data_IF_666899378981
#
_entry.id   IF_666899378981
#
_cell.length_a   1.000
_cell.length_b   1.000
_cell.length_c   1.000
_cell.angle_alpha   90.00
_cell.angle_beta   90.00
_cell.angle_gamma   90.00
#
_symmetry.space_group_name_H-M   'P 1'
#
loop_
_entity.id
_entity.type
_entity.pdbx_description
1 polymer ?
#
# COMPACT_ATOMS: atom_id res chain seq x y z
N UNK A 1 31.77 -46.68 -26.10
CA UNK A 1 31.88 -45.10 -26.25
C UNK A 1 30.72 -45.22 -25.42
N UNK A 2 31.28 -44.15 -24.13
CA UNK A 2 30.19 -43.57 -23.50
C UNK A 2 29.94 -42.01 -24.36
N UNK A 3 28.46 -42.06 -24.59
CA UNK A 3 27.62 -40.94 -25.52
C UNK A 3 27.54 -39.98 -24.13
N UNK A 4 27.56 -39.00 -24.83
CA UNK A 4 27.31 -37.51 -24.11
C UNK A 4 26.15 -36.74 -24.48
N UNK A 5 25.29 -37.07 -24.15
CA UNK A 5 23.90 -36.35 -25.49
C UNK A 5 24.12 -35.42 -24.75
N UNK A 6 24.25 -34.62 -24.19
CA UNK A 6 24.22 -32.92 -24.06
C UNK A 6 25.28 -31.92 -23.65
N UNK A 7 25.87 -30.98 -23.71
CA UNK A 7 26.73 -30.21 -24.24
C UNK A 7 26.25 -28.84 -23.49
N UNK A 8 26.90 -27.95 -22.84
CA UNK A 8 26.89 -26.56 -22.76
C UNK A 8 28.13 -25.95 -22.38
N UNK A 9 28.29 -24.81 -22.09
CA UNK A 9 29.30 -23.78 -21.94
C UNK A 9 29.60 -23.23 -23.41
N UNK A 10 30.97 -22.92 -23.28
CA UNK A 10 31.66 -22.10 -24.48
C UNK A 10 32.29 -22.91 -25.00
N UNK A 11 33.02 -22.16 -26.23
CA UNK A 11 34.12 -23.26 -27.49
C UNK A 11 35.28 -23.93 -26.22
N UNK A 12 35.86 -24.68 -26.17
CA UNK A 12 36.59 -25.04 -25.37
C UNK A 12 38.25 -24.15 -25.95
N UNK A 13 38.24 -23.86 -27.06
CA UNK A 13 39.29 -23.41 -27.62
C UNK A 13 39.64 -21.80 -26.99
N UNK A 14 38.19 -21.36 -26.34
CA UNK A 14 38.17 -20.08 -25.79
C UNK A 14 38.52 -19.96 -24.25
N UNK A 15 38.64 -20.73 -23.48
CA UNK A 15 39.03 -20.92 -22.49
C UNK A 15 40.56 -21.41 -22.42
N UNK A 16 41.19 -20.02 -21.98
CA UNK A 16 42.29 -19.64 -21.48
C UNK A 16 43.34 -20.55 -20.90
N UNK A 17 43.21 -20.58 -19.26
CA UNK A 17 43.47 -21.71 -18.58
C UNK A 17 42.80 -23.05 -18.16
N UNK A 18 43.08 -23.99 -19.12
CA UNK A 18 42.00 -25.07 -19.04
C UNK A 18 42.59 -25.49 -18.22
N UNK A 19 41.12 -26.12 -16.77
CA UNK A 19 41.40 -27.07 -15.97
C UNK A 19 40.09 -27.78 -16.34
N UNK A 20 40.78 -29.61 -16.09
CA UNK A 20 39.54 -30.90 -16.64
C UNK A 20 39.49 -31.30 -15.54
N UNK A 21 38.22 -31.57 -15.63
CA UNK A 21 37.40 -32.62 -14.26
C UNK A 21 36.48 -33.37 -14.92
N UNK A 22 36.36 -35.26 -14.25
CA UNK A 22 35.69 -35.89 -14.65
C UNK A 22 35.23 -36.90 -13.66
N UNK A 23 33.83 -36.99 -13.59
CA UNK A 23 33.22 -37.41 -12.08
C UNK A 23 32.03 -38.12 -12.77
N UNK A 24 31.62 -38.90 -11.61
CA UNK A 24 30.17 -39.50 -11.85
C UNK A 24 29.18 -38.76 -11.10
N UNK A 25 28.30 -38.68 -11.79
CA UNK A 25 26.89 -37.42 -11.12
C UNK A 25 25.61 -37.85 -11.76
N UNK A 26 24.53 -37.81 -10.64
CA UNK A 26 23.41 -37.63 -11.28
C UNK A 26 22.91 -36.70 -11.72
N UNK A 27 23.59 -35.55 -10.90
CA UNK A 27 23.14 -34.08 -10.98
C UNK A 27 24.15 -33.45 -12.10
N UNK A 28 24.50 -33.17 -12.66
CA UNK A 28 25.23 -32.86 -14.08
C UNK A 28 24.48 -31.65 -14.38
N UNK A 29 23.10 -31.41 -14.77
CA UNK A 29 22.56 -30.29 -14.82
C UNK A 29 22.88 -29.01 -13.87
N UNK A 30 22.51 -29.31 -12.72
CA UNK A 30 22.55 -28.83 -11.09
C UNK A 30 24.25 -28.07 -11.60
N UNK A 31 25.47 -28.74 -11.92
CA UNK A 31 26.31 -28.22 -11.49
C UNK A 31 26.67 -26.99 -13.27
N UNK A 32 26.14 -27.68 -14.17
CA UNK A 32 26.13 -26.46 -15.23
C UNK A 32 25.44 -25.44 -15.24
N UNK A 33 24.25 -24.96 -14.55
CA UNK A 33 23.21 -24.53 -13.88
C UNK A 33 24.02 -23.52 -13.47
N UNK A 34 24.47 -23.69 -12.80
CA UNK A 34 25.33 -23.26 -11.25
C UNK A 34 26.48 -22.53 -11.44
N UNK A 35 27.34 -23.09 -12.65
CA UNK A 35 28.35 -22.50 -13.22
C UNK A 35 28.01 -21.71 -14.38
N UNK A 36 26.78 -22.10 -15.34
CA UNK A 36 26.58 -20.35 -15.99
C UNK A 36 26.24 -19.15 -15.14
N UNK A 37 25.35 -19.35 -14.21
CA UNK A 37 24.88 -18.43 -13.48
C UNK A 37 25.85 -17.70 -12.59
N UNK A 38 27.09 -18.97 -12.12
CA UNK A 38 28.50 -18.00 -11.38
C UNK A 38 29.41 -17.13 -12.42
N UNK A 39 28.91 -16.81 -13.63
CA UNK A 39 29.65 -16.78 -14.76
C UNK A 39 31.12 -17.18 -15.18
N UNK A 40 31.03 -18.45 -14.68
CA UNK A 40 32.80 -18.95 -15.01
C UNK A 40 32.72 -19.77 -16.54
N UNK A 41 34.19 -19.23 -17.20
CA UNK A 41 34.07 -20.04 -18.43
C UNK A 41 34.32 -21.50 -17.91
N UNK A 42 32.86 -22.32 -18.98
CA UNK A 42 33.45 -23.98 -18.91
C UNK A 42 32.93 -24.26 -20.37
N UNK A 43 32.97 -25.64 -20.74
CA UNK A 43 32.86 -26.31 -21.76
C UNK A 43 32.39 -27.88 -21.02
N UNK A 44 30.42 -28.01 -21.12
CA UNK A 44 30.77 -29.21 -20.18
C UNK A 44 30.07 -30.30 -21.56
N UNK A 45 30.18 -31.79 -21.18
CA UNK A 45 29.72 -32.88 -22.24
C UNK A 45 29.18 -33.79 -20.82
N UNK A 46 27.84 -33.95 -20.96
CA UNK A 46 27.20 -34.82 -19.90
C UNK A 46 26.16 -35.89 -20.56
N UNK A 47 25.77 -37.25 -19.50
CA UNK A 47 25.09 -37.93 -19.42
C UNK A 47 23.96 -37.51 -18.51
N UNK A 48 23.34 -38.98 -18.14
CA UNK A 48 22.94 -39.51 -16.86
C UNK A 48 23.52 -39.63 -15.91
N UNK A 49 24.59 -40.03 -15.67
CA UNK A 49 25.70 -40.79 -14.62
C UNK A 49 26.96 -40.06 -14.43
N UNK A 50 27.05 -39.01 -15.73
CA UNK A 50 29.09 -38.47 -15.54
C UNK A 50 28.85 -37.39 -16.27
N UNK A 51 29.53 -36.52 -16.04
CA UNK A 51 30.00 -34.78 -16.75
C UNK A 51 31.64 -35.08 -16.73
N UNK A 52 31.78 -34.59 -17.94
CA UNK A 52 33.33 -34.20 -18.34
C UNK A 52 33.31 -32.94 -18.34
N UNK A 53 33.28 -32.04 -17.88
CA UNK A 53 33.58 -30.77 -17.51
C UNK A 53 35.87 -30.01 -18.07
N UNK A 54 35.86 -28.98 -19.07
CA UNK A 54 37.10 -28.12 -19.01
C UNK A 54 36.48 -26.85 -18.61
N UNK A 55 37.56 -26.13 -17.62
CA UNK A 55 37.41 -24.78 -17.29
C UNK A 55 38.07 -23.73 -17.02
N UNK A 56 37.84 -22.46 -16.81
CA UNK A 56 39.25 -21.47 -16.26
C UNK A 56 39.60 -21.52 -15.12
N UNK A 57 40.59 -22.07 -14.39
CA UNK A 57 41.08 -22.69 -13.78
C UNK A 57 41.45 -21.67 -13.00
N UNK A 58 41.48 -20.28 -13.36
CA UNK A 58 41.46 -19.37 -12.31
C UNK A 58 39.99 -19.21 -11.40
N UNK A 59 39.27 -20.01 -11.63
CA UNK A 59 38.06 -20.33 -11.04
C UNK A 59 38.03 -21.37 -10.06
N UNK A 60 39.10 -22.21 -10.13
CA UNK A 60 39.23 -23.53 -9.42
C UNK A 60 38.56 -23.55 -8.10
N UNK A 61 38.44 -22.56 -6.82
CA UNK A 61 38.06 -23.19 -5.85
C UNK A 61 36.32 -22.74 -5.93
N UNK A 62 36.01 -21.51 -6.50
CA UNK A 62 34.88 -21.70 -6.91
C UNK A 62 33.58 -22.61 -7.56
N UNK A 63 34.83 -23.35 -8.71
CA UNK A 63 34.07 -25.10 -9.03
C UNK A 63 34.20 -25.64 -8.25
N UNK A 64 34.87 -25.99 -7.49
CA UNK A 64 34.81 -26.83 -6.16
C UNK A 64 33.81 -26.90 -5.46
N UNK A 65 34.05 -25.41 -4.86
CA UNK A 65 33.06 -25.56 -3.81
C UNK A 65 31.59 -25.59 -4.64
N UNK A 66 30.76 -25.06 -6.14
CA UNK A 66 29.83 -25.67 -6.81
C UNK A 66 29.69 -27.21 -6.41
N UNK A 67 30.29 -28.23 -7.28
CA UNK A 67 30.32 -29.62 -7.05
C UNK A 67 30.42 -30.38 -5.73
N UNK A 68 30.89 -29.35 -4.89
CA UNK A 68 30.60 -29.87 -3.18
C UNK A 68 29.25 -29.79 -2.90
N UNK A 69 28.33 -28.30 -2.96
CA UNK A 69 27.24 -27.98 -2.68
C UNK A 69 26.43 -28.90 -3.46
N UNK A 70 26.27 -29.16 -4.80
CA UNK A 70 25.57 -30.48 -5.54
C UNK A 70 25.31 -31.70 -5.13
N UNK A 71 26.64 -31.80 -5.05
CA UNK A 71 26.66 -33.35 -4.23
C UNK A 71 26.51 -34.02 -2.73
N UNK A 72 26.52 -33.08 -1.98
CA UNK A 72 26.24 -32.84 -0.36
C UNK A 72 24.68 -33.01 -0.05
N UNK A 73 24.14 -32.61 -1.36
CA UNK A 73 22.54 -33.37 -1.14
C UNK A 73 21.74 -32.30 -0.29
N UNK A 74 22.43 -31.01 0.16
CA UNK A 74 21.96 -29.62 1.35
C UNK A 74 21.15 -29.11 0.74
N UNK A 75 21.20 -29.09 -0.29
CA UNK A 75 20.00 -28.28 -1.17
C UNK A 75 18.94 -28.80 -1.59
N UNK A 76 18.63 -29.63 -1.36
CA UNK A 76 17.44 -30.48 -1.01
C UNK A 76 17.00 -30.65 0.31
N UNK A 77 17.57 -31.15 1.18
CA UNK A 77 16.93 -30.82 2.21
C UNK A 77 16.75 -28.88 2.86
N UNK A 78 17.02 -28.41 2.23
CA UNK A 78 17.17 -26.87 2.33
C UNK A 78 15.27 -26.63 1.87
N UNK A 79 15.11 -27.12 0.43
CA UNK A 79 14.01 -27.01 -0.14
C UNK A 79 12.84 -27.65 0.50
N UNK A 80 13.25 -28.93 1.29
CA UNK A 80 12.38 -29.87 1.83
C UNK A 80 11.96 -29.11 3.71
N UNK A 81 12.79 -28.01 4.40
CA UNK A 81 12.54 -27.70 5.39
C UNK A 81 11.61 -26.80 5.14
N UNK A 82 11.83 -25.42 4.06
CA UNK A 82 10.91 -24.59 3.49
C UNK A 82 9.59 -24.60 3.13
N UNK A 83 9.34 -26.35 2.28
CA UNK A 83 8.09 -26.27 1.75
C UNK A 83 7.41 -27.20 3.32
N UNK A 84 7.62 -27.39 4.31
CA UNK A 84 7.40 -28.47 5.50
C UNK A 84 6.73 -26.65 6.60
N UNK A 85 7.11 -26.02 6.20
CA UNK A 85 7.02 -24.66 6.87
C UNK A 85 5.58 -23.69 6.00
N UNK A 86 4.54 -24.82 6.27
CA UNK A 86 3.44 -24.22 5.03
C UNK A 86 2.95 -22.26 5.91
N UNK A 87 3.50 -21.54 6.27
CA UNK A 87 3.38 -20.58 6.43
C UNK A 87 3.93 -19.63 4.96
N UNK A 88 2.94 -18.02 4.47
CA UNK A 88 3.54 -17.67 3.97
C UNK A 88 4.41 -16.79 3.75
N UNK A 89 5.23 -17.11 4.90
CA UNK A 89 6.87 -16.44 5.06
C UNK A 89 7.68 -17.50 4.73
N UNK A 90 7.78 -18.70 4.58
CA UNK A 90 8.80 -19.98 4.61
C UNK A 90 9.50 -19.69 4.06
N UNK A 91 10.17 -18.60 3.33
CA UNK A 91 11.38 -18.42 2.95
C UNK A 91 12.15 -17.19 4.22
N UNK A 92 11.32 -16.77 4.66
CA UNK A 92 12.28 -16.05 5.49
C UNK A 92 12.83 -16.77 7.34
N UNK A 93 12.94 -17.75 7.04
CA UNK A 93 13.21 -18.75 7.62
C UNK A 93 14.81 -18.55 7.39
N UNK A 94 15.33 -18.39 6.23
CA UNK A 94 16.55 -18.12 5.83
C UNK A 94 16.80 -16.44 6.27
N UNK A 95 16.62 -15.79 6.49
CA UNK A 95 17.07 -14.60 6.88
C UNK A 95 18.56 -14.70 7.53
N UNK A 96 18.78 -15.56 8.45
CA UNK A 96 19.98 -15.71 9.15
C UNK A 96 21.21 -16.28 8.21
N UNK A 97 20.82 -17.37 7.28
CA UNK A 97 21.65 -17.34 6.93
C UNK A 97 21.89 -16.36 5.49
N UNK A 98 21.07 -15.89 4.98
CA UNK A 98 21.27 -14.82 4.06
C UNK A 98 21.93 -13.53 5.47
N UNK A 99 22.00 -13.35 6.14
CA UNK A 99 22.85 -12.58 6.98
C UNK A 99 24.19 -12.38 7.15
N UNK A 100 24.52 -14.17 7.37
CA UNK A 100 25.67 -14.40 7.62
C UNK A 100 26.54 -14.40 5.90
N UNK A 101 26.14 -14.76 5.07
CA UNK A 101 26.66 -14.79 3.82
C UNK A 101 26.82 -13.23 3.61
N UNK A 102 26.15 -12.32 3.90
CA UNK A 102 26.36 -11.20 3.25
C UNK A 102 27.29 -10.42 4.70
N UNK A 103 27.58 -11.22 5.48
CA UNK A 103 27.95 -10.26 6.43
C UNK A 103 27.67 -9.21 7.34
N UNK A 104 26.00 -9.45 7.64
CA UNK A 104 25.73 -8.44 7.68
C UNK A 104 24.73 -8.96 9.47
N UNK A 105 24.38 -7.99 10.40
CA UNK A 105 24.26 -8.33 11.05
C UNK A 105 22.62 -8.92 10.84
N UNK A 106 21.67 -9.75 11.60
CA UNK A 106 20.70 -10.19 11.03
C UNK A 106 19.38 -8.86 11.54
N UNK A 107 19.82 -7.69 12.47
CA UNK A 107 18.96 -7.30 12.90
C UNK A 107 18.74 -5.85 11.56
N UNK A 108 19.76 -5.82 10.89
CA UNK A 108 19.80 -4.73 10.09
C UNK A 108 18.75 -5.24 8.74
N UNK A 109 18.99 -6.48 8.56
CA UNK A 109 17.68 -7.10 7.29
C UNK A 109 16.63 -7.36 8.20
N UNK A 110 16.07 -7.69 9.07
CA UNK A 110 15.17 -7.73 9.76
C UNK A 110 14.21 -5.87 9.82
N UNK A 111 15.00 -5.08 9.60
CA UNK A 111 14.69 -3.44 9.98
C UNK A 111 14.51 -3.15 8.27
N UNK A 112 14.40 -3.61 7.15
CA UNK A 112 13.93 -3.77 6.09
C UNK A 112 12.92 -4.10 5.55
N UNK A 113 12.07 -3.71 5.11
CA UNK A 113 10.64 -3.85 4.41
C UNK A 113 10.38 -5.34 4.08
N UNK A 114 9.33 -6.19 4.71
CA UNK A 114 8.96 -7.56 4.40
C UNK A 114 9.29 -7.87 2.56
N UNK A 115 9.05 -7.45 1.63
CA UNK A 115 9.09 -7.55 0.46
C UNK A 115 10.57 -7.83 0.04
N UNK A 116 11.30 -7.13 0.85
CA UNK A 116 12.94 -6.59 0.65
C UNK A 116 14.02 -8.34 0.97
N UNK A 117 12.72 -8.59 2.61
CA UNK A 117 13.22 -9.81 3.24
C UNK A 117 13.31 -10.60 2.06
N UNK A 118 11.90 -11.24 1.73
CA UNK A 118 11.31 -11.91 1.38
C UNK A 118 12.19 -12.63 -0.22
N UNK A 119 12.43 -11.05 -1.25
CA UNK A 119 12.94 -11.06 -2.26
C UNK A 119 14.54 -11.67 -1.53
N UNK A 120 15.55 -11.13 -1.08
CA UNK A 120 16.89 -11.65 -0.70
C UNK A 120 16.49 -13.52 -0.32
N UNK A 121 15.78 -13.86 0.63
CA UNK A 121 15.65 -14.97 0.80
C UNK A 121 15.13 -16.10 -0.01
N UNK A 122 14.45 -15.76 -1.16
CA UNK A 122 14.31 -16.35 -2.60
C UNK A 122 15.29 -16.32 -3.80
N UNK A 123 16.10 -15.26 -3.61
CA UNK A 123 17.34 -15.13 -4.24
C UNK A 123 18.26 -15.93 -3.70
N UNK A 124 18.92 -16.03 -2.11
CA UNK A 124 19.30 -17.50 -1.87
C UNK A 124 19.28 -18.53 -2.00
N UNK A 125 17.85 -18.92 -1.99
CA UNK A 125 17.80 -20.02 -2.84
C UNK A 125 17.83 -20.36 -4.14
N UNK A 126 17.47 -19.87 -5.07
CA UNK A 126 17.93 -19.34 -6.49
C UNK A 126 19.67 -19.23 -7.03
N UNK A 127 20.45 -19.06 -5.71
CA UNK A 127 21.46 -19.12 -6.12
C UNK A 127 22.62 -20.07 -5.46
N UNK A 128 22.09 -21.24 -4.34
CA UNK A 128 22.60 -21.48 -3.45
C UNK A 128 23.55 -22.56 -3.76
N UNK A 129 23.34 -23.56 -5.03
CA UNK A 129 24.38 -24.18 -5.97
C UNK A 129 25.80 -22.90 -6.37
N UNK A 130 25.46 -22.34 -6.46
CA UNK A 130 26.32 -21.46 -6.90
C UNK A 130 27.82 -20.72 -5.70
N UNK A 131 28.79 -20.47 -6.44
CA UNK A 131 29.92 -20.22 -5.24
C UNK A 131 29.21 -19.09 -4.30
N UNK A 132 29.83 -18.71 -3.08
CA UNK A 132 29.93 -17.88 -2.19
C UNK A 132 29.97 -16.34 -2.76
N UNK A 133 30.93 -16.19 -3.71
CA UNK A 133 31.10 -15.19 -4.51
C UNK A 133 29.56 -14.34 -5.02
N UNK A 134 29.23 -15.43 -6.06
CA UNK A 134 28.27 -15.06 -6.65
C UNK A 134 26.95 -14.81 -5.70
N UNK A 135 26.73 -15.53 -4.68
CA UNK A 135 25.74 -15.84 -3.68
C UNK A 135 25.69 -14.18 -2.89
N UNK A 136 26.54 -13.56 -2.95
CA UNK A 136 26.88 -12.36 -2.06
C UNK A 136 26.73 -11.39 -3.28
N UNK A 137 27.16 -11.36 -4.55
CA UNK A 137 27.17 -9.94 -5.76
C UNK A 137 25.61 -10.30 -6.03
N UNK A 138 24.81 -11.01 -5.98
CA UNK A 138 23.45 -10.77 -6.44
C UNK A 138 22.47 -10.50 -5.12
N UNK A 139 23.00 -10.62 -4.10
CA UNK A 139 22.02 -10.22 -2.81
C UNK A 139 22.19 -8.77 -2.26
N UNK A 140 23.65 -8.64 -2.81
CA UNK A 140 24.09 -7.14 -2.65
C UNK A 140 23.63 -6.41 -3.82
N UNK A 141 23.54 -6.55 -4.90
CA UNK A 141 22.52 -6.22 -6.32
C UNK A 141 20.98 -5.67 -5.50
N UNK A 142 20.38 -6.72 -5.13
CA UNK A 142 18.98 -6.62 -4.61
C UNK A 142 19.14 -5.62 -3.38
N UNK A 143 20.27 -5.03 -2.46
CA UNK A 143 20.16 -4.06 -1.96
C UNK A 143 20.26 -3.32 -2.16
N UNK A 144 21.13 -2.94 -3.33
CA UNK A 144 21.87 -1.59 -3.82
C UNK A 144 20.57 -1.33 -5.09
N UNK A 145 19.65 -1.94 -5.24
CA UNK A 145 18.75 -1.80 -6.36
C UNK A 145 17.46 -1.34 -5.38
N UNK A 146 17.01 -1.32 -4.37
CA UNK A 146 16.07 -0.89 -3.60
C UNK A 146 16.71 0.66 -3.11
N UNK A 147 17.96 0.51 -2.39
CA UNK A 147 18.26 1.99 -2.02
C UNK A 147 18.01 3.06 -2.74
N UNK A 148 18.14 2.63 -4.37
CA UNK A 148 18.03 3.49 -5.54
C UNK A 148 16.16 3.80 -5.33
N UNK A 149 15.77 2.65 -5.41
CA UNK A 149 14.18 3.11 -5.93
C UNK A 149 13.46 4.19 -4.45
N UNK A 150 14.70 3.88 -3.45
CA UNK A 150 13.82 4.59 -1.84
C UNK A 150 14.17 5.93 -2.16
N UNK A 151 15.55 6.01 -2.47
CA UNK A 151 15.81 7.12 -3.01
C UNK A 151 14.94 8.14 -4.15
N UNK A 152 14.59 7.70 -5.38
CA UNK A 152 14.22 8.57 -5.72
C UNK A 152 12.49 8.59 -5.36
N UNK A 153 11.70 7.99 -4.51
CA UNK A 153 10.89 8.05 -4.21
C UNK A 153 10.19 9.02 -3.32
N UNK A 154 11.88 9.36 -2.58
CA UNK A 154 11.68 10.00 -1.60
C UNK A 154 12.07 11.27 -2.32
N UNK A 155 12.78 11.45 -3.16
CA UNK A 155 13.42 12.92 -4.13
C UNK A 155 12.02 13.62 -4.97
N UNK A 156 11.34 12.69 -5.16
CA UNK A 156 9.85 12.74 -5.69
C UNK A 156 8.96 13.18 -4.90
N UNK A 157 8.87 12.52 -3.64
CA UNK A 157 7.94 13.12 -2.48
C UNK A 157 8.39 14.41 -1.97
N UNK A 158 9.60 14.60 -1.96
CA UNK A 158 10.21 16.22 -1.56
C UNK A 158 9.84 16.88 -2.86
N UNK A 159 9.60 17.08 -4.13
CA UNK A 159 9.47 17.92 -5.16
C UNK A 159 8.40 18.01 -5.14
N UNK A 160 7.23 16.96 -4.69
CA UNK A 160 6.23 17.18 -4.77
C UNK A 160 5.55 18.10 -3.58
N UNK A 161 6.38 18.35 -2.73
CA UNK A 161 6.11 19.20 -1.37
C UNK A 161 6.26 19.99 -1.85
N UNK A 162 7.99 20.22 -1.91
CA UNK A 162 8.05 21.76 -2.98
C UNK A 162 7.71 22.40 -3.85
N UNK A 163 7.03 21.40 -4.77
CA UNK A 163 6.11 22.32 -6.10
C UNK A 163 4.58 22.78 -5.13
N UNK A 164 3.92 21.70 -4.21
CA UNK A 164 2.75 22.47 -3.56
C UNK A 164 2.85 23.66 -2.47
N UNK A 165 4.18 23.69 -2.06
CA UNK A 165 3.93 24.64 -0.76
C UNK A 165 4.57 25.94 -1.76
N UNK A 166 4.47 26.35 -2.86
CA UNK A 166 4.91 27.69 -2.86
C UNK A 166 4.07 28.61 -2.83
N UNK A 167 3.96 30.13 -2.35
CA UNK A 167 3.67 31.09 -1.98
C UNK A 167 2.36 31.39 -2.29
N UNK A 168 2.25 31.32 -3.66
CA UNK A 168 0.97 31.47 -4.51
C UNK A 168 0.01 30.29 -4.47
N UNK A 169 0.48 28.96 -4.24
CA UNK A 169 -0.40 28.26 -3.94
C UNK A 169 -1.30 28.37 -2.82
N UNK A 170 -0.03 28.99 -1.50
CA UNK A 170 -0.89 29.08 -0.04
C UNK A 170 -1.50 30.07 0.21
N UNK A 171 -1.59 31.25 -1.18
CA UNK A 171 -2.22 32.57 -1.02
C UNK A 171 -3.62 32.33 -1.62
N UNK A 172 -4.03 31.64 -2.34
CA UNK A 172 -4.61 30.53 -3.03
C UNK A 172 -5.51 30.05 -1.96
N UNK A 173 -4.87 29.18 -1.85
CA UNK A 173 -5.35 28.26 -0.17
C UNK A 173 -6.37 29.47 1.05
N UNK A 174 -5.83 30.18 1.29
CA UNK A 174 -5.95 31.19 2.28
C UNK A 174 -6.87 31.88 2.06
N UNK A 175 -7.18 32.65 0.56
CA UNK A 175 -8.28 33.18 -0.09
C UNK A 175 -9.54 32.49 -0.16
N UNK A 176 -9.23 31.08 -0.85
CA UNK A 176 -10.56 29.89 -0.72
C UNK A 176 -11.11 29.73 0.64
N UNK A 177 -10.24 29.69 1.61
CA UNK A 177 -11.09 29.29 3.32
C UNK A 177 -11.11 31.15 3.83
N UNK A 178 -10.90 32.23 3.37
CA UNK A 178 -11.71 33.32 3.79
C UNK A 178 -12.80 33.44 2.89
N UNK A 179 -12.82 32.96 1.63
CA UNK A 179 -14.12 33.47 0.38
C UNK A 179 -15.16 32.52 1.55
N UNK A 180 -14.85 30.59 2.04
CA UNK A 180 -15.58 29.96 2.56
C UNK A 180 -16.59 30.32 3.91
N UNK A 181 -15.26 30.85 4.55
CA UNK A 181 -15.88 31.64 5.81
C UNK A 181 -16.85 32.81 5.64
N UNK A 182 -16.81 34.02 4.82
CA UNK A 182 -17.77 34.98 4.55
C UNK A 182 -18.70 34.35 3.84
N UNK A 183 -18.71 32.73 3.11
CA UNK A 183 -20.23 32.22 2.85
C UNK A 183 -20.82 31.65 4.09
N UNK A 184 -20.38 31.43 5.16
CA UNK A 184 -20.91 30.74 6.20
C UNK A 184 -21.57 32.14 7.35
N UNK A 185 -20.61 33.21 7.10
CA UNK A 185 -21.49 34.24 8.14
C UNK A 185 -22.44 34.64 7.18
N UNK A 186 -22.31 35.15 5.97
CA UNK A 186 -23.40 35.49 5.26
C UNK A 186 -24.88 34.84 4.80
N UNK A 187 -24.76 33.20 4.87
CA UNK A 187 -25.63 32.42 5.70
C UNK A 187 -26.79 32.44 6.78
N UNK A 188 -25.74 32.62 7.45
CA UNK A 188 -26.19 32.77 9.10
C UNK A 188 -26.99 34.04 9.31
N UNK A 189 -26.33 35.25 8.93
CA UNK A 189 -27.36 36.70 8.96
C UNK A 189 -28.49 36.49 8.00
N UNK A 190 -28.27 35.95 7.15
CA UNK A 190 -29.50 35.87 5.98
C UNK A 190 -30.58 34.97 6.70
N UNK A 191 -30.21 33.85 7.59
CA UNK A 191 -31.31 32.86 8.11
C UNK A 191 -31.67 34.04 9.85
N UNK A 192 -31.09 34.29 10.16
CA UNK A 192 -31.25 35.99 11.24
C UNK A 192 -32.55 36.66 10.95
N UNK A 193 -32.39 37.39 9.53
CA UNK A 193 -33.02 38.31 9.28
C UNK A 193 -34.12 37.70 8.66
N UNK A 194 -34.73 36.38 8.15
CA UNK A 194 -35.65 35.84 7.99
C UNK A 194 -36.08 35.78 9.28
N UNK A 195 -35.68 35.16 10.36
CA UNK A 195 -36.00 34.56 11.67
C UNK A 195 -36.78 35.63 12.09
N UNK A 196 -36.40 37.25 12.16
CA UNK A 196 -36.85 38.30 12.88
C UNK A 196 -38.04 38.75 11.55
N UNK A 197 -38.00 38.56 10.52
CA UNK A 197 -39.09 38.98 9.43
C UNK A 197 -40.03 37.79 9.84
N UNK A 198 -39.86 36.83 10.36
CA UNK A 198 -41.07 35.90 10.33
C UNK A 198 -41.88 36.24 11.81
N UNK A 199 -41.10 36.55 12.75
CA UNK A 199 -41.06 36.89 13.98
C UNK A 199 -42.18 38.11 14.04
N UNK A 200 -41.71 39.50 13.49
CA UNK A 200 -42.24 40.56 13.20
C UNK A 200 -43.48 40.41 12.31
N UNK A 201 -44.17 39.39 11.66
CA UNK A 201 -45.15 38.93 10.65
C UNK A 201 -46.16 37.91 12.20
N UNK A 202 -45.50 37.39 12.22
CA UNK A 202 -46.08 36.56 13.18
C UNK A 202 -46.78 37.95 14.64
N UNK A 203 -46.07 38.55 15.08
CA UNK A 203 -46.61 39.57 15.92
C UNK A 203 -47.28 40.77 15.64
N UNK A 204 -47.36 40.61 14.07
CA UNK A 204 -48.45 41.57 13.09
C UNK A 204 -49.93 40.77 13.12
N UNK A 205 -49.69 39.60 12.94
CA UNK A 205 -50.87 38.84 12.43
C UNK A 205 -51.52 38.37 13.94
N UNK A 206 -50.77 38.30 14.54
CA UNK A 206 -51.50 38.19 16.15
C UNK A 206 -51.92 38.90 17.29
N UNK A 207 -51.67 40.87 16.37
CA UNK A 207 -52.05 41.90 17.28
C UNK A 207 -53.62 42.12 16.36
N UNK A 208 -53.56 41.64 15.08
CA UNK A 208 -54.73 42.10 13.94
C UNK A 208 -55.84 40.56 14.54
N UNK A 209 -55.37 39.18 15.34
CA UNK A 209 -56.29 38.57 15.56
C UNK A 209 -56.96 38.76 16.67
N UNK A 210 -55.97 39.41 17.60
CA UNK A 210 -56.29 40.28 18.89
C UNK A 210 -57.66 41.07 19.35
N UNK A 211 -57.19 42.26 18.13
CA UNK A 211 -58.11 43.43 17.82
C UNK A 211 -59.91 42.83 17.47
N UNK A 212 -59.71 41.76 16.29
CA UNK A 212 -60.45 41.13 15.58
C UNK A 212 -61.50 40.42 16.71
N UNK A 213 -60.78 39.47 17.51
CA UNK A 213 -61.81 39.30 18.93
C UNK A 213 -62.27 40.02 19.74
N UNK A 214 -61.39 41.40 20.03
CA UNK A 214 -62.10 41.91 21.03
C UNK A 214 -63.31 42.97 20.37
N UNK A 215 -63.53 42.93 18.84
CA UNK A 215 -64.97 43.82 17.82
C UNK A 215 -65.58 42.85 17.93
N UNK A 216 -65.32 41.57 18.17
CA UNK A 216 -66.66 40.39 18.29
C UNK A 216 -66.92 40.34 19.29
N UNK A 217 -66.04 40.14 20.24
CA UNK A 217 -66.45 40.41 21.78
C UNK A 217 -67.76 41.28 22.14
N UNK A 218 -67.32 42.67 21.40
CA UNK A 218 -68.09 44.01 21.55
C UNK A 218 -69.53 43.47 20.96
N UNK A 219 -69.64 43.19 19.22
CA UNK A 219 -70.40 43.10 19.03
C UNK A 219 -71.52 41.95 19.75
N UNK A 220 -70.81 41.00 20.00
CA UNK A 220 -71.93 40.11 20.79
C UNK A 220 -72.59 40.67 22.67
N UNK A 221 -71.79 41.35 23.29
CA UNK A 221 -72.29 42.20 23.89
C UNK A 221 -73.35 42.99 23.36
N UNK A 222 -73.47 43.27 22.39
CA UNK A 222 -74.15 44.59 22.03
C UNK A 222 -75.55 43.60 21.70
N UNK A 223 -75.35 42.77 20.83
CA UNK A 223 -76.88 42.01 20.45
C UNK A 223 -77.10 41.01 21.92
N UNK A 224 -76.30 40.59 22.45
CA UNK A 224 -77.01 40.35 24.04
C UNK A 224 -77.61 41.28 24.38
N UNK A 225 -77.32 42.63 24.75
CA UNK A 225 -77.98 43.79 25.44
C UNK A 225 -79.56 44.22 24.56
N UNK A 226 -79.33 43.92 23.12
CA UNK A 226 -80.46 44.27 22.29
C UNK A 226 -81.52 43.20 22.43
N UNK A 227 -81.14 41.55 22.41
CA UNK A 227 -81.78 40.52 22.58
C UNK A 227 -82.47 41.02 24.16
N UNK A 228 -81.94 40.93 25.35
CA UNK A 228 -82.47 41.76 26.17
C UNK A 228 -83.67 42.58 26.19
N UNK A 229 -84.05 43.84 25.53
CA UNK A 229 -84.40 44.66 25.70
C UNK A 229 -85.91 44.44 24.70
N UNK A 230 -85.92 43.49 23.89
CA UNK A 230 -87.04 42.61 23.31
C UNK A 230 -87.80 42.14 24.12
N UNK A 231 -87.47 41.29 25.15
CA UNK A 231 -88.56 41.02 26.42
C UNK A 231 -89.00 41.69 27.10
N UNK A 232 -88.33 42.82 27.42
CA UNK A 232 -88.46 44.24 28.18
C UNK A 232 -89.33 44.92 27.18
N UNK A 233 -89.97 44.76 26.21
CA UNK A 233 -91.03 45.58 25.48
C UNK A 233 -92.10 44.69 25.68
N UNK A 234 -92.24 43.55 25.16
CA UNK A 234 -93.02 42.70 24.77
C UNK A 234 -94.21 43.32 26.56
N UNK A 235 -93.06 43.09 27.80
CA UNK A 235 -93.55 42.88 28.97
C UNK A 235 -94.43 44.36 29.57
N UNK A 236 -93.73 45.10 28.87
CA UNK A 236 -94.43 46.97 29.15
C UNK A 236 -95.76 46.80 28.20
N UNK A 237 -95.69 46.12 27.22
CA UNK A 237 -96.78 45.98 26.08
C UNK A 237 -98.25 45.50 26.89
N UNK A 238 -97.95 44.77 27.54
CA UNK A 238 -98.85 43.45 28.26
C UNK A 238 -99.41 43.93 29.46
N UNK A 239 -99.04 45.40 30.07
CA UNK A 239 -99.16 46.11 31.28
C UNK A 239 -100.04 47.58 30.77
N UNK A 240 -100.11 47.45 29.36
CA UNK A 240 -101.06 49.19 28.68
C UNK A 240 -102.63 48.80 28.24
N UNK A 241 -103.10 47.43 28.37
CA UNK A 241 -104.38 47.24 27.70
C UNK A 241 -105.16 47.33 28.79
N UNK A 242 -106.32 47.98 28.62
CA UNK A 242 -107.44 48.22 29.80
C UNK A 242 -108.46 47.80 30.28
#
# INVERSE_FOLDING_TARGET
MTDFPYISGVDVGTISNKEFARFETTKASDIVIALDKSGIPFSARFGDSEIVLTYDGRYKEEVEEIIAKVSSGDYEALLREIREKKDDNGYLILLSEVADVLNTPVGTLKARPVDLQEMLCKTYVDFWLCDTYTIQRELDRILTVNVRTLSDMQEHERRDYQANNTPEKREKVELDDAAHQMSVIRNAEDHRMKAEQMANETARTAYITREMRRKNAEELRRKQAESKRIPQRDERERTKRP
#
